data_IF_286397708346
#
_entry.id   IF_286397708346
#
_cell.length_a   1.000
_cell.length_b   1.000
_cell.length_c   1.000
_cell.angle_alpha   90.00
_cell.angle_beta   90.00
_cell.angle_gamma   90.00
#
_symmetry.space_group_name_H-M   'P 1'
#
loop_
_entity.id
_entity.type
_entity.pdbx_description
1 polymer ?
#
# COMPACT_ATOMS: atom_id res chain seq x y z
N UNK A 1 65.21 11.98 36.66
CA UNK A 1 65.70 13.38 36.81
C UNK A 1 65.24 14.46 35.71
N UNK A 2 64.61 15.54 36.41
CA UNK A 2 64.72 16.69 35.77
C UNK A 2 64.58 17.60 34.33
N UNK A 3 63.65 17.84 34.17
CA UNK A 3 63.28 19.39 34.71
C UNK A 3 61.68 19.42 33.48
N UNK A 4 60.25 20.19 34.06
CA UNK A 4 60.01 21.42 34.18
C UNK A 4 60.15 22.55 32.95
N UNK A 5 58.50 22.32 32.60
CA UNK A 5 58.16 23.70 31.78
C UNK A 5 58.66 24.81 32.74
N UNK A 6 57.88 26.12 32.04
CA UNK A 6 57.04 26.58 30.99
C UNK A 6 57.37 27.19 29.97
N UNK A 7 56.89 28.12 29.09
CA UNK A 7 56.99 29.48 29.13
C UNK A 7 55.38 30.20 28.86
N UNK A 8 55.12 31.24 29.45
CA UNK A 8 53.60 31.86 29.27
C UNK A 8 53.58 32.39 27.99
N UNK A 9 52.27 31.94 28.36
CA UNK A 9 51.34 33.35 27.63
C UNK A 9 51.30 35.04 26.45
N UNK A 10 50.90 34.81 25.41
CA UNK A 10 49.51 35.69 25.26
C UNK A 10 49.12 35.57 24.17
N UNK A 11 47.38 35.73 24.51
CA UNK A 11 46.42 36.51 23.73
C UNK A 11 46.44 36.13 22.47
N UNK A 12 44.71 36.09 22.19
CA UNK A 12 44.32 36.56 20.93
C UNK A 12 44.75 36.86 19.58
N UNK A 13 43.62 36.61 18.35
CA UNK A 13 42.22 36.05 18.42
C UNK A 13 41.98 35.65 16.92
N UNK A 14 41.12 35.27 16.45
CA UNK A 14 39.77 35.35 15.73
C UNK A 14 38.68 34.55 15.48
N UNK A 15 37.62 35.58 15.24
CA UNK A 15 36.38 34.32 15.03
C UNK A 15 36.35 33.63 13.76
N UNK A 16 35.86 32.61 14.19
CA UNK A 16 34.94 30.87 13.21
C UNK A 16 33.96 30.78 13.60
N UNK A 17 32.80 31.79 13.99
CA UNK A 17 31.82 31.47 14.58
C UNK A 17 30.81 32.36 12.87
N UNK A 18 30.86 31.07 11.58
CA UNK A 18 29.57 31.96 10.77
C UNK A 18 29.38 30.06 10.00
N UNK A 19 29.29 29.07 10.17
CA UNK A 19 29.03 28.03 9.34
C UNK A 19 27.98 26.72 9.73
N UNK A 20 27.39 27.03 10.87
CA UNK A 20 26.07 25.96 11.17
C UNK A 20 25.07 26.44 11.13
N UNK A 21 24.26 27.53 10.78
CA UNK A 21 22.58 27.66 10.99
C UNK A 21 21.73 27.62 9.80
N UNK A 22 22.55 27.68 8.32
CA UNK A 22 21.68 27.92 7.73
C UNK A 22 21.06 26.25 6.81
N UNK A 23 21.86 25.62 7.60
CA UNK A 23 21.45 23.90 6.97
C UNK A 23 20.03 23.46 7.47
N UNK A 24 19.53 24.15 8.40
CA UNK A 24 18.74 23.69 9.50
C UNK A 24 17.15 24.12 9.01
N UNK A 25 17.12 24.77 8.43
CA UNK A 25 15.68 25.27 7.90
C UNK A 25 15.08 25.03 6.62
N UNK A 26 15.78 24.53 5.58
CA UNK A 26 15.79 23.48 4.56
C UNK A 26 15.28 22.56 4.51
N UNK A 27 14.82 22.04 5.56
CA UNK A 27 14.26 20.61 5.85
C UNK A 27 12.74 20.55 5.96
N UNK A 28 12.09 21.77 6.58
CA UNK A 28 10.66 21.87 7.03
C UNK A 28 9.29 22.24 5.60
N UNK A 29 10.16 22.84 4.99
CA UNK A 29 8.65 23.02 4.17
C UNK A 29 8.54 22.13 2.52
N UNK A 30 9.01 21.29 2.50
CA UNK A 30 8.84 20.03 1.18
C UNK A 30 7.84 19.18 1.50
N UNK A 31 7.54 19.07 2.92
CA UNK A 31 6.26 18.05 3.36
C UNK A 31 5.06 18.51 3.52
N UNK A 32 4.92 19.38 3.55
CA UNK A 32 3.17 20.18 3.84
C UNK A 32 2.38 20.73 2.48
N UNK A 33 2.31 19.60 1.31
CA UNK A 33 1.49 19.58 0.62
C UNK A 33 0.51 18.09 0.01
N UNK A 34 0.80 17.41 0.50
CA UNK A 34 -0.55 16.44 0.28
C UNK A 34 -1.22 16.17 1.39
N UNK A 35 -2.30 16.61 0.98
CA UNK A 35 -3.55 16.37 1.64
C UNK A 35 -3.64 15.16 1.48
N UNK A 36 -3.96 14.29 2.67
CA UNK A 36 -4.41 12.54 3.02
C UNK A 36 -5.49 12.76 1.71
N UNK A 37 -5.32 11.60 1.24
CA UNK A 37 -6.37 10.88 0.06
C UNK A 37 -7.58 11.30 1.25
N UNK A 38 -8.93 11.53 0.59
CA UNK A 38 -9.77 11.34 1.35
C UNK A 38 -10.37 10.26 1.98
N UNK A 39 -10.48 10.16 3.44
CA UNK A 39 -10.65 9.13 4.03
C UNK A 39 -12.20 8.86 3.79
N UNK A 40 -12.27 7.81 2.79
CA UNK A 40 -13.50 6.55 2.18
C UNK A 40 -13.90 6.17 3.73
N UNK A 41 -14.79 6.71 4.34
CA UNK A 41 -15.16 5.65 5.39
C UNK A 41 -15.82 4.61 4.74
N UNK A 42 -15.59 3.80 4.42
CA UNK A 42 -16.76 2.40 4.00
C UNK A 42 -16.81 1.41 5.49
N UNK A 43 -18.02 1.73 5.45
CA UNK A 43 -19.16 0.47 6.63
C UNK A 43 -18.27 -0.92 6.47
N UNK A 44 -17.59 -1.47 7.90
CA UNK A 44 -17.51 -2.41 8.08
C UNK A 44 -18.75 -3.89 6.93
N UNK A 45 -17.87 -4.32 5.79
CA UNK A 45 -18.21 -5.14 5.38
C UNK A 45 -19.18 -6.25 5.96
N UNK A 46 -20.52 -5.69 5.86
CA UNK A 46 -21.41 -6.91 5.88
C UNK A 46 -21.08 -8.25 5.63
N UNK A 47 -21.34 -8.98 6.53
CA UNK A 47 -21.12 -10.75 6.11
C UNK A 47 -21.96 -11.31 5.32
N UNK A 48 -21.68 -11.87 4.01
CA UNK A 48 -21.89 -12.73 3.35
C UNK A 48 -22.82 -13.04 3.85
N UNK A 49 -24.34 -13.37 3.82
CA UNK A 49 -25.11 -14.81 3.75
C UNK A 49 -26.43 -15.28 2.71
N UNK A 50 -27.07 -16.01 2.57
CA UNK A 50 -28.00 -16.52 1.97
C UNK A 50 -29.48 -15.64 2.20
N UNK A 51 -29.18 -15.21 3.33
CA UNK A 51 -30.54 -14.05 3.65
C UNK A 51 -30.58 -12.85 3.24
N UNK A 52 -29.04 -12.11 3.03
CA UNK A 52 -29.36 -11.10 2.78
C UNK A 52 -28.28 -10.86 1.39
N UNK A 53 -27.49 -11.55 0.82
CA UNK A 53 -27.36 -11.66 -0.42
C UNK A 53 -26.95 -13.15 -0.70
N UNK A 54 -27.85 -13.56 -1.76
CA UNK A 54 -28.17 -15.17 -2.47
C UNK A 54 -26.85 -14.98 -3.05
N UNK A 55 -27.12 -14.03 -4.02
CA UNK A 55 -26.67 -14.70 -5.20
C UNK A 55 -24.81 -14.49 -4.82
N UNK A 56 -24.58 -13.37 -3.98
CA UNK A 56 -22.73 -13.74 -3.34
C UNK A 56 -23.18 -15.17 -2.34
N UNK A 57 -23.26 -15.04 -1.51
CA UNK A 57 -23.82 -16.36 -0.61
C UNK A 57 -23.41 -17.77 -1.63
N UNK A 58 -24.03 -18.02 -3.04
CA UNK A 58 -24.56 -18.80 -3.71
C UNK A 58 -22.77 -18.94 -4.33
N UNK A 59 -22.20 -17.80 -4.91
CA UNK A 59 -20.83 -17.52 -5.29
C UNK A 59 -19.86 -18.00 -4.84
N UNK A 60 -19.91 -17.80 -3.30
CA UNK A 60 -18.92 -17.96 -2.18
C UNK A 60 -19.24 -19.38 -1.74
N UNK A 61 -20.09 -20.37 -1.87
CA UNK A 61 -19.99 -22.04 -2.09
C UNK A 61 -19.80 -22.13 -2.73
N UNK A 62 -19.58 -21.80 -3.91
CA UNK A 62 -18.85 -22.30 -5.51
C UNK A 62 -17.36 -22.40 -5.60
N UNK A 63 -16.47 -21.48 -4.70
CA UNK A 63 -15.57 -20.91 -4.98
C UNK A 63 -14.43 -22.48 -4.95
N UNK A 64 -13.84 -22.57 -5.73
CA UNK A 64 -12.32 -23.98 -5.85
C UNK A 64 -11.56 -23.24 -4.50
N UNK A 65 -11.33 -24.48 -3.96
CA UNK A 65 -10.06 -24.62 -3.66
C UNK A 65 -8.59 -24.80 -4.37
N UNK A 66 -7.13 -24.09 -4.33
CA UNK A 66 -5.87 -24.20 -4.78
C UNK A 66 -5.14 -24.80 -3.81
N UNK A 67 -4.79 -25.29 -4.06
CA UNK A 67 -3.94 -26.15 -2.60
C UNK A 67 -2.62 -25.45 -2.79
N UNK A 68 -1.53 -25.41 -1.21
CA UNK A 68 -0.45 -24.88 -1.45
C UNK A 68 0.16 -25.48 -2.22
N UNK A 69 1.83 -24.98 -3.15
CA UNK A 69 2.30 -25.25 -3.60
C UNK A 69 3.27 -24.63 -4.68
N UNK A 70 3.99 -25.32 -5.46
CA UNK A 70 4.93 -24.59 -6.45
C UNK A 70 5.04 -24.65 -7.74
N UNK A 71 4.12 -23.83 -8.35
CA UNK A 71 4.02 -23.97 -9.67
C UNK A 71 4.33 -22.92 -10.76
N UNK A 72 4.62 -23.01 -11.78
CA UNK A 72 5.04 -22.76 -13.08
C UNK A 72 3.75 -21.47 -13.21
N UNK A 73 4.48 -20.11 -13.73
CA UNK A 73 3.98 -18.71 -14.27
C UNK A 73 4.73 -18.20 -15.33
N UNK A 74 4.05 -17.95 -16.49
CA UNK A 74 4.77 -17.48 -17.03
C UNK A 74 4.82 -18.33 -18.24
N UNK A 75 5.20 -17.84 -19.53
CA UNK A 75 5.85 -19.00 -20.48
C UNK A 75 6.58 -18.03 -21.94
N UNK A 76 7.92 -19.13 -22.14
CA UNK A 76 9.34 -18.84 -22.48
C UNK A 76 9.15 -19.01 -24.24
N UNK A 77 7.55 -18.92 -24.41
CA UNK A 77 7.22 -19.35 -26.22
C UNK A 77 6.34 -17.63 -25.56
N UNK A 78 5.78 -17.31 -24.87
CA UNK A 78 4.83 -15.61 -24.96
C UNK A 78 5.29 -14.37 -24.95
N UNK A 79 4.76 -13.53 -25.38
CA UNK A 79 4.99 -11.77 -25.43
C UNK A 79 6.11 -11.24 -24.28
N UNK A 80 7.03 -10.58 -24.77
CA UNK A 80 7.80 -10.21 -23.38
C UNK A 80 7.19 -10.01 -22.24
N UNK A 81 6.23 -9.41 -22.10
CA UNK A 81 5.43 -9.51 -21.32
C UNK A 81 5.38 -10.32 -19.91
N UNK A 82 5.24 -11.29 -21.07
CA UNK A 82 4.63 -13.01 -20.28
C UNK A 82 6.15 -14.29 -20.07
N UNK A 83 7.27 -13.38 -20.24
CA UNK A 83 8.15 -14.20 -20.08
C UNK A 83 9.40 -13.55 -18.73
N UNK A 84 9.79 -14.66 -18.28
CA UNK A 84 10.11 -15.96 -19.03
C UNK A 84 9.40 -16.71 -17.82
N UNK A 85 9.06 -18.22 -18.12
CA UNK A 85 8.42 -19.14 -17.22
C UNK A 85 9.47 -18.96 -16.13
N UNK A 86 8.83 -19.59 -14.96
CA UNK A 86 9.83 -19.11 -13.70
C UNK A 86 8.23 -20.25 -12.43
N UNK A 87 9.00 -20.48 -11.34
CA UNK A 87 8.71 -21.68 -10.58
C UNK A 87 7.81 -20.45 -9.47
N UNK A 88 6.61 -20.57 -8.86
CA UNK A 88 5.95 -19.48 -7.71
C UNK A 88 5.30 -19.97 -6.66
N UNK A 89 5.89 -20.16 -5.22
CA UNK A 89 5.25 -20.52 -4.37
C UNK A 89 4.19 -20.19 -4.07
N UNK A 90 3.02 -20.39 -3.54
CA UNK A 90 1.83 -20.03 -2.90
C UNK A 90 1.44 -20.72 -1.97
N UNK A 91 0.58 -20.11 -1.51
CA UNK A 91 0.10 -20.81 -0.10
C UNK A 91 -1.49 -21.13 -0.63
N UNK A 92 -2.29 -22.00 0.15
CA UNK A 92 -3.61 -22.89 -0.41
C UNK A 92 -4.60 -21.09 -0.52
N UNK A 93 -5.21 -21.01 -1.52
CA UNK A 93 -6.31 -20.31 -1.65
C UNK A 93 -7.44 -20.52 -2.29
N UNK A 94 -8.56 -20.12 -1.87
CA UNK A 94 -9.75 -19.92 -2.72
C UNK A 94 -10.16 -19.26 -3.80
N UNK A 95 -11.08 -19.30 -4.85
CA UNK A 95 -10.69 -18.64 -6.36
C UNK A 95 -12.03 -19.08 -6.81
N UNK A 96 -13.34 -18.06 -7.29
CA UNK A 96 -14.76 -18.12 -7.82
C UNK A 96 -14.41 -19.08 -8.91
N UNK A 97 -15.16 -19.88 -9.61
CA UNK A 97 -15.08 -20.48 -10.36
C UNK A 97 -15.79 -19.75 -11.38
N UNK A 98 -16.42 -18.76 -11.42
CA UNK A 98 -17.07 -17.73 -12.24
C UNK A 98 -16.46 -16.64 -11.95
N UNK A 99 -16.89 -15.48 -12.74
CA UNK A 99 -16.50 -13.71 -13.21
C UNK A 99 -17.89 -13.77 -12.24
N UNK A 100 -17.80 -12.49 -10.99
CA UNK A 100 -19.09 -11.84 -10.42
C UNK A 100 -20.08 -11.82 -11.41
N UNK A 101 -21.63 -11.67 -11.17
CA UNK A 101 -22.24 -11.70 -12.21
C UNK A 101 -23.41 -10.40 -11.47
N UNK A 102 -23.34 -9.81 -12.77
CA UNK A 102 -24.25 -8.36 -12.22
C UNK A 102 -25.53 -8.72 -11.43
N UNK A 103 -26.20 -9.31 -10.76
CA UNK A 103 -27.21 -9.83 -9.94
C UNK A 103 -26.36 -9.77 -8.52
N UNK A 104 -25.01 -10.33 -8.62
CA UNK A 104 -24.44 -10.42 -6.93
C UNK A 104 -23.74 -9.03 -6.56
N UNK A 105 -23.20 -7.93 -8.31
CA UNK A 105 -22.68 -6.76 -8.20
C UNK A 105 -24.29 -5.91 -7.95
N UNK A 106 -25.37 -5.84 -8.16
CA UNK A 106 -26.31 -5.14 -7.52
C UNK A 106 -26.55 -5.57 -6.22
N UNK A 107 -26.35 -6.74 -5.54
CA UNK A 107 -26.16 -6.83 -4.03
C UNK A 107 -25.54 -6.15 -3.57
N UNK A 108 -23.95 -6.02 -3.91
CA UNK A 108 -23.32 -5.37 -3.45
C UNK A 108 -23.74 -3.65 -3.67
N UNK A 109 -23.86 -3.08 -4.51
CA UNK A 109 -24.53 -1.90 -4.70
C UNK A 109 -25.87 -1.54 -3.64
N UNK A 110 -26.83 -2.34 -3.78
CA UNK A 110 -27.83 -1.89 -2.61
C UNK A 110 -27.83 -2.55 -1.02
N UNK A 111 -26.36 -2.92 -1.21
CA UNK A 111 -26.11 -2.75 0.57
C UNK A 111 -25.28 -1.66 0.78
N UNK A 112 -24.58 -0.87 -0.24
CA UNK A 112 -23.78 -0.04 -0.01
C UNK A 112 -24.72 1.74 0.39
N UNK A 113 -24.80 2.82 1.76
CA UNK A 113 -24.70 3.76 1.20
C UNK A 113 -24.54 5.04 0.57
N UNK A 114 -24.24 4.65 -1.01
CA UNK A 114 -23.64 5.39 -1.65
C UNK A 114 -24.92 6.48 -2.69
N UNK A 115 -24.77 7.50 -2.47
CA UNK A 115 -25.32 8.54 -3.30
C UNK A 115 -25.50 7.87 -4.68
N UNK A 116 -26.79 7.84 -5.47
CA UNK A 116 -26.69 7.54 -6.69
C UNK A 116 -26.08 9.25 -7.42
N UNK A 117 -25.59 9.50 -7.96
CA UNK A 117 -25.66 10.67 -9.00
C UNK A 117 -26.69 10.74 -9.72
N UNK A 118 -27.58 11.74 -10.30
CA UNK A 118 -28.96 11.83 -10.73
C UNK A 118 -28.64 13.03 -11.90
N UNK A 119 -27.75 13.86 -11.59
CA UNK A 119 -27.58 14.89 -12.48
C UNK A 119 -26.35 15.10 -13.20
N UNK A 120 -27.22 14.45 -13.99
CA UNK A 120 -25.99 14.33 -15.78
C UNK A 120 -26.65 14.89 -16.41
N UNK A 121 -26.93 16.45 -15.99
CA UNK A 121 -27.51 17.15 -17.39
C UNK A 121 -26.43 18.08 -17.91
#
# INVERSE_FOLDING_TARGET
>A
MRHSFPFLRTRQGWLGLAGAACVSVVSYAVMAGASPPPAFDFPEAAAISAERSPQSAAAQAGMIAIPAGSYPIGSDRGRSDQRPEHRVQLSAFLIDHTEVTNAAFAEFLNALPIAVLTDFA
#
